data_IF_246587364639
#
_entry.id   IF_246587364639
#
_cell.length_a   1.000
_cell.length_b   1.000
_cell.length_c   1.000
_cell.angle_alpha   90.00
_cell.angle_beta   90.00
_cell.angle_gamma   90.00
#
_symmetry.space_group_name_H-M   'P 1'
#
loop_
_entity.id
_entity.type
_entity.pdbx_description
1 polymer ?
#
# COMPACT_ATOMS: atom_id res chain seq x y z
N UNK A 1 -37.73 29.11 26.05
CA UNK A 1 -36.99 28.71 25.05
C UNK A 1 -35.88 30.07 24.26
N UNK A 2 -36.06 30.59 23.57
CA UNK A 2 -35.28 32.11 22.77
C UNK A 2 -34.63 32.61 24.06
N UNK A 3 -35.42 33.40 25.21
CA UNK A 3 -34.62 33.80 26.17
C UNK A 3 -33.42 32.93 26.89
N UNK A 4 -34.02 31.86 26.53
CA UNK A 4 -32.48 30.77 27.09
C UNK A 4 -31.25 31.15 26.93
N UNK A 5 -31.33 31.66 25.46
CA UNK A 5 -30.83 31.10 24.53
C UNK A 5 -29.32 32.06 24.08
N UNK A 6 -30.24 33.52 24.58
CA UNK A 6 -29.64 34.53 24.02
C UNK A 6 -29.56 34.98 22.61
N UNK A 7 -30.48 34.70 21.87
CA UNK A 7 -30.94 34.68 20.39
C UNK A 7 -32.30 35.00 20.26
N UNK A 8 -32.21 36.22 19.15
CA UNK A 8 -33.29 37.06 18.42
C UNK A 8 -34.43 35.89 17.99
N UNK A 9 -35.89 36.22 18.43
CA UNK A 9 -37.02 35.30 17.66
C UNK A 9 -36.73 35.52 15.96
N UNK A 10 -36.29 36.91 15.43
CA UNK A 10 -36.31 36.66 14.30
C UNK A 10 -34.92 35.92 13.78
N UNK A 11 -33.72 36.29 13.83
CA UNK A 11 -32.69 35.77 13.40
C UNK A 11 -32.90 33.67 13.66
N UNK A 12 -33.87 33.63 14.75
CA UNK A 12 -34.07 31.83 14.59
C UNK A 12 -34.76 31.40 13.41
N UNK A 13 -36.07 31.81 13.52
CA UNK A 13 -37.04 31.90 11.96
C UNK A 13 -36.43 32.02 10.98
N UNK A 14 -35.06 33.09 10.77
CA UNK A 14 -34.59 33.00 9.58
C UNK A 14 -33.32 32.31 9.52
N UNK A 15 -32.92 31.71 10.37
CA UNK A 15 -31.75 30.11 10.33
C UNK A 15 -32.68 29.11 9.82
N UNK A 16 -33.90 29.01 10.37
CA UNK A 16 -34.81 27.80 9.96
C UNK A 16 -35.00 28.11 9.06
N UNK A 17 -35.29 29.25 8.27
CA UNK A 17 -35.86 28.91 6.65
C UNK A 17 -35.00 29.29 5.67
N UNK A 18 -33.64 29.69 6.22
CA UNK A 18 -32.34 29.10 5.58
C UNK A 18 -32.14 28.19 4.14
N UNK A 19 -32.29 28.43 3.25
CA UNK A 19 -31.99 27.06 2.47
C UNK A 19 -30.99 27.02 2.07
N UNK A 20 -30.09 26.28 1.58
CA UNK A 20 -28.69 25.40 2.07
C UNK A 20 -27.75 26.47 1.05
N UNK A 21 -26.64 26.61 1.85
CA UNK A 21 -25.45 27.53 1.40
C UNK A 21 -25.18 27.11 0.40
N UNK A 22 -24.14 28.00 -1.09
CA UNK A 22 -23.41 27.55 -1.62
C UNK A 22 -22.47 26.04 -1.50
N UNK A 23 -21.78 26.33 -0.79
CA UNK A 23 -20.81 25.45 0.05
C UNK A 23 -21.57 24.27 0.52
N UNK A 24 -22.63 24.20 1.11
CA UNK A 24 -23.34 23.13 1.84
C UNK A 24 -23.36 22.59 0.28
N UNK A 25 -24.10 23.07 -0.67
CA UNK A 25 -24.54 22.14 -2.13
C UNK A 25 -23.08 21.62 -2.36
N UNK A 26 -22.29 22.30 -2.42
CA UNK A 26 -20.82 21.81 -2.71
C UNK A 26 -20.28 20.57 -2.32
N UNK A 27 -20.99 20.73 -0.72
CA UNK A 27 -20.25 19.35 0.26
C UNK A 27 -21.24 18.14 -0.40
N UNK A 28 -22.84 18.28 -0.80
CA UNK A 28 -23.53 17.07 -0.63
C UNK A 28 -23.14 16.78 -2.49
N UNK A 29 -22.72 17.79 -3.53
CA UNK A 29 -22.14 17.05 -4.18
C UNK A 29 -21.00 16.76 -4.38
N UNK A 30 -19.97 16.92 -3.50
CA UNK A 30 -18.85 16.26 -3.52
C UNK A 30 -18.81 14.79 -2.61
N UNK A 31 -20.43 14.48 -1.69
CA UNK A 31 -20.51 13.59 -0.81
C UNK A 31 -20.57 12.16 -1.92
N UNK A 32 -21.66 12.54 -2.81
CA UNK A 32 -22.27 11.67 -3.95
C UNK A 32 -20.90 11.38 -4.90
N UNK A 33 -19.64 12.70 -5.35
CA UNK A 33 -18.39 11.70 -6.27
C UNK A 33 -17.73 11.06 -5.35
N UNK A 34 -17.04 11.32 -4.56
CA UNK A 34 -16.54 10.38 -3.45
C UNK A 34 -17.59 8.96 -2.93
N UNK A 35 -18.64 8.98 -2.94
CA UNK A 35 -19.54 7.62 -2.62
C UNK A 35 -18.99 6.76 -4.38
N UNK A 36 -19.64 7.61 -5.28
CA UNK A 36 -19.06 6.86 -6.73
C UNK A 36 -17.59 6.35 -6.92
N UNK A 37 -16.90 7.23 -6.48
CA UNK A 37 -15.15 6.65 -6.51
C UNK A 37 -14.92 5.59 -5.64
N UNK A 38 -15.67 5.53 -4.43
CA UNK A 38 -15.12 4.82 -2.87
C UNK A 38 -15.69 3.47 -3.65
N UNK A 39 -16.83 3.27 -4.44
CA UNK A 39 -17.60 1.88 -4.94
C UNK A 39 -17.33 1.64 -6.17
N UNK A 40 -16.82 2.63 -7.49
CA UNK A 40 -16.10 1.60 -8.42
C UNK A 40 -14.90 1.27 -7.96
N UNK A 41 -14.30 1.43 -7.14
CA UNK A 41 -13.03 1.00 -6.57
C UNK A 41 -13.30 -0.30 -5.96
N UNK A 42 -14.37 -1.16 -5.72
CA UNK A 42 -14.81 -2.12 -4.95
C UNK A 42 -14.38 -2.44 -3.59
N UNK A 43 -14.85 -0.57 -2.96
CA UNK A 43 -14.97 -0.40 -1.84
C UNK A 43 -13.46 -0.66 -0.87
N UNK A 44 -12.48 -0.32 -1.65
CA UNK A 44 -11.00 -0.59 -1.59
C UNK A 44 -9.77 0.17 -1.02
N UNK A 45 -10.47 1.63 -1.70
CA UNK A 45 -9.68 2.96 -1.83
C UNK A 45 -10.37 3.73 -0.46
N UNK A 46 -9.23 4.01 0.68
CA UNK A 46 -9.48 5.25 1.60
C UNK A 46 -9.13 6.43 0.94
N UNK A 47 -9.28 7.55 1.25
CA UNK A 47 -9.27 9.17 1.34
C UNK A 47 -8.33 9.90 1.00
N UNK A 48 -6.99 8.95 0.34
CA UNK A 48 -6.23 9.36 0.06
C UNK A 48 -6.33 9.06 -1.74
N UNK A 49 -6.70 7.72 -1.59
CA UNK A 49 -6.64 6.81 -3.27
C UNK A 49 -8.38 7.78 -4.22
N UNK A 50 -8.87 8.09 -3.06
CA UNK A 50 -10.28 8.20 -3.56
C UNK A 50 -9.56 10.34 -3.94
N UNK A 51 -8.98 11.19 -2.91
CA UNK A 51 -8.55 12.51 -3.24
C UNK A 51 -8.04 12.48 -4.56
N UNK A 52 -7.40 11.22 -5.13
CA UNK A 52 -5.88 11.62 -5.76
C UNK A 52 -6.94 11.07 -7.25
N UNK A 53 -8.13 10.35 -6.71
CA UNK A 53 -9.05 10.02 -8.32
C UNK A 53 -10.00 11.49 -8.24
N UNK A 54 -10.42 11.50 -7.47
CA UNK A 54 -10.93 12.55 -7.70
C UNK A 54 -10.03 14.14 -8.43
N UNK A 55 -8.85 14.03 -8.09
CA UNK A 55 -7.78 15.14 -8.74
C UNK A 55 -7.72 15.04 -10.34
N UNK A 56 -8.08 13.58 -10.45
CA UNK A 56 -7.92 13.04 -12.06
C UNK A 56 -8.89 13.47 -12.58
N UNK A 57 -10.01 13.54 -12.17
CA UNK A 57 -11.17 13.76 -12.63
C UNK A 57 -11.47 15.81 -13.06
N UNK A 58 -10.36 16.46 -12.12
CA UNK A 58 -10.82 17.59 -12.39
C UNK A 58 -11.02 18.25 -11.45
N UNK A 59 -11.90 17.25 -10.26
CA UNK A 59 -12.03 17.76 -8.77
C UNK A 59 -11.04 18.29 -7.78
N UNK A 60 -11.27 20.05 -7.38
CA UNK A 60 -10.10 20.73 -6.77
C UNK A 60 -10.48 20.71 -5.17
N UNK A 61 -10.28 19.55 -4.46
CA UNK A 61 -10.80 19.23 -3.22
C UNK A 61 -9.58 19.00 -2.03
N UNK A 62 -9.30 19.64 -0.69
CA UNK A 62 -8.72 19.26 -0.12
C UNK A 62 -8.74 17.50 0.50
N UNK A 63 -7.33 17.19 1.11
CA UNK A 63 -7.41 15.64 1.27
C UNK A 63 -8.17 15.56 2.24
N UNK A 64 -7.93 16.25 3.02
CA UNK A 64 -8.27 16.43 4.79
C UNK A 64 -10.19 16.85 4.56
N UNK A 65 -10.55 17.56 3.76
CA UNK A 65 -11.80 17.46 3.36
C UNK A 65 -12.68 16.12 3.42
N UNK A 66 -11.87 15.22 2.13
CA UNK A 66 -12.21 14.45 1.88
C UNK A 66 -12.48 12.94 2.80
N UNK A 67 -11.63 13.33 3.76
CA UNK A 67 -11.36 12.40 4.81
C UNK A 67 -12.48 12.76 5.77
N UNK A 68 -13.34 14.26 5.99
CA UNK A 68 -13.85 14.38 6.93
C UNK A 68 -15.70 13.88 6.12
N UNK A 69 -15.52 13.96 5.27
CA UNK A 69 -16.45 13.94 4.47
C UNK A 69 -16.77 12.08 3.92
N UNK A 70 -15.88 11.57 4.18
CA UNK A 70 -16.09 10.09 3.72
C UNK A 70 -16.55 9.23 5.57
N UNK A 71 -15.84 10.20 6.32
CA UNK A 71 -16.20 9.66 7.72
C UNK A 71 -17.56 10.18 7.99
N UNK A 72 -18.58 11.33 7.67
CA UNK A 72 -19.63 11.56 7.50
C UNK A 72 -20.54 10.62 6.77
N UNK A 73 -20.10 9.81 5.77
CA UNK A 73 -21.24 9.03 4.99
C UNK A 73 -20.76 7.99 5.35
N UNK A 74 -20.13 7.77 6.53
CA UNK A 74 -19.92 5.90 7.21
C UNK A 74 -18.99 5.16 6.35
N UNK A 75 -18.14 6.02 4.87
CA UNK A 75 -17.38 4.95 4.07
C UNK A 75 -16.24 4.60 4.75
N UNK A 76 -15.95 3.23 5.16
CA UNK A 76 -14.86 2.60 5.45
C UNK A 76 -14.28 1.29 4.72
N UNK A 77 -12.89 1.67 4.39
CA UNK A 77 -12.20 0.93 3.03
C UNK A 77 -12.10 -0.51 3.22
N UNK A 78 -13.01 -1.70 2.64
CA UNK A 78 -12.38 -3.03 3.00
C UNK A 78 -11.40 -2.98 2.51
N UNK A 79 -10.54 -3.61 3.98
CA UNK A 79 -9.15 -4.20 3.85
C UNK A 79 -9.38 -5.64 3.25
N UNK A 80 -9.45 -6.06 2.04
CA UNK A 80 -9.51 -7.20 1.52
C UNK A 80 -8.22 -8.02 1.73
N UNK A 81 -8.24 -8.66 2.90
CA UNK A 81 -6.84 -9.80 3.06
C UNK A 81 -6.77 -10.53 2.00
N UNK A 82 -5.99 -10.27 0.67
CA UNK A 82 -6.14 -11.00 -0.23
C UNK A 82 -4.74 -12.19 0.90
N UNK A 83 -5.92 -13.50 0.80
CA UNK A 83 -5.08 -14.85 1.19
C UNK A 83 -4.15 -15.16 0.59
N UNK A 84 -3.12 -14.41 0.58
CA UNK A 84 -2.09 -14.86 0.05
C UNK A 84 -1.45 -16.36 0.74
N UNK A 85 -1.72 -17.63 0.04
CA UNK A 85 -1.18 -18.63 0.32
C UNK A 85 -1.62 -19.84 -0.53
N UNK A 86 -0.64 -19.08 -1.47
CA UNK A 86 -0.25 -20.61 -2.90
C UNK A 86 0.80 -21.44 -1.80
N UNK A 87 1.54 -20.90 -0.92
CA UNK A 87 2.60 -21.90 -0.25
C UNK A 87 1.80 -22.06 0.86
N UNK A 88 1.59 -23.55 1.02
CA UNK A 88 1.10 -24.45 2.57
C UNK A 88 2.42 -24.59 2.70
N UNK A 89 2.40 -23.90 3.82
CA UNK A 89 4.18 -24.08 4.91
C UNK A 89 4.29 -25.42 4.72
N UNK A 90 5.30 -25.93 4.35
CA UNK A 90 5.76 -27.22 4.84
C UNK A 90 6.13 -27.31 6.76
N UNK A 91 4.54 -28.14 7.01
CA UNK A 91 4.37 -28.07 8.67
C UNK A 91 6.12 -29.03 9.43
N UNK A 92 7.10 -29.76 8.34
CA UNK A 92 7.94 -30.20 8.64
C UNK A 92 9.33 -29.71 8.15
N UNK A 93 9.08 -28.21 7.71
CA UNK A 93 10.54 -27.27 7.76
C UNK A 93 10.85 -27.23 9.05
N UNK A 94 12.22 -26.55 9.70
CA UNK A 94 12.52 -25.79 10.36
C UNK A 94 12.26 -24.15 10.24
N UNK A 95 11.55 -23.59 11.02
CA UNK A 95 11.69 -22.66 10.99
C UNK A 95 13.10 -21.53 10.49
N UNK A 96 13.08 -20.95 9.76
CA UNK A 96 13.83 -19.99 9.17
C UNK A 96 14.40 -19.02 10.90
N UNK A 97 15.81 -18.75 10.95
CA UNK A 97 15.66 -18.06 12.10
C UNK A 97 15.80 -16.82 11.27
N UNK A 98 14.77 -15.86 12.36
CA UNK A 98 14.83 -14.42 12.37
C UNK A 98 16.13 -13.60 12.88
N UNK A 99 16.57 -14.00 11.63
CA UNK A 99 18.12 -13.52 11.97
C UNK A 99 18.55 -12.05 12.52
N UNK A 100 17.39 -10.68 12.10
CA UNK A 100 16.97 -9.71 12.35
C UNK A 100 15.98 -9.48 13.13
N UNK A 101 15.40 -10.16 14.05
CA UNK A 101 14.67 -10.12 14.96
C UNK A 101 13.32 -9.16 14.69
N UNK A 102 12.80 -9.11 13.43
CA UNK A 102 12.23 -7.74 12.83
C UNK A 102 12.70 -6.43 13.04
N UNK A 103 14.22 -6.51 13.77
CA UNK A 103 14.77 -5.05 13.72
C UNK A 103 15.22 -4.74 12.55
N UNK A 104 14.22 -3.56 11.69
CA UNK A 104 14.81 -3.29 10.45
C UNK A 104 15.71 -1.43 10.69
N UNK A 105 15.64 -1.51 11.65
CA UNK A 105 16.82 0.29 11.98
C UNK A 105 18.15 -0.27 11.56
N UNK A 106 18.46 0.88 11.18
CA UNK A 106 20.29 1.04 11.03
C UNK A 106 20.22 2.30 11.30
N UNK A 107 21.75 2.66 12.17
CA UNK A 107 22.23 3.68 12.71
C UNK A 107 23.00 4.50 11.42
N UNK A 108 23.33 3.49 10.25
CA UNK A 108 24.47 4.33 8.81
C UNK A 108 24.12 3.43 8.14
N UNK A 109 24.31 4.05 6.67
CA UNK A 109 23.91 3.26 4.82
C UNK A 109 24.79 1.54 5.42
N UNK A 110 24.32 0.97 4.29
CA UNK A 110 25.50 -0.07 4.23
C UNK A 110 25.14 -1.38 5.55
N UNK A 111 24.88 -1.11 6.74
CA UNK A 111 25.08 -1.70 7.92
C UNK A 111 24.05 -2.81 7.65
N UNK A 112 22.43 -2.61 7.36
CA UNK A 112 21.79 -3.31 7.54
C UNK A 112 20.72 -3.59 5.74
N UNK A 113 20.63 -4.09 5.39
CA UNK A 113 20.05 -4.53 3.93
C UNK A 113 19.00 -5.71 4.35
N UNK A 114 18.28 -5.68 3.22
CA UNK A 114 16.55 -6.29 3.17
C UNK A 114 16.21 -6.69 1.76
N UNK A 115 16.07 -8.02 1.35
CA UNK A 115 15.79 -8.19 0.53
C UNK A 115 14.46 -8.77 0.22
N UNK A 116 13.52 -8.23 -0.96
CA UNK A 116 12.02 -8.69 -1.14
C UNK A 116 12.19 -9.25 -2.61
N UNK A 117 11.61 -10.51 -2.77
CA UNK A 117 11.46 -10.78 -4.11
C UNK A 117 9.52 -10.34 -4.26
N UNK A 118 8.71 -9.31 -5.36
CA UNK A 118 8.19 -9.65 -6.17
C UNK A 118 7.35 -9.88 -7.14
N UNK A 119 6.25 -11.13 -7.17
CA UNK A 119 5.78 -10.75 -8.40
C UNK A 119 5.30 -10.30 -8.80
N UNK A 120 4.85 -9.41 -9.78
CA UNK A 120 4.16 -8.48 -10.97
C UNK A 120 3.89 -9.03 -12.00
N UNK A 121 2.47 -9.32 -12.25
CA UNK A 121 1.44 -9.53 -12.96
C UNK A 121 1.66 -8.98 -14.51
N UNK A 122 1.76 -9.48 -15.60
CA UNK A 122 1.99 -8.43 -16.60
C UNK A 122 0.49 -9.28 -18.06
N UNK A 123 0.66 -8.40 -19.09
CA UNK A 123 -0.01 -9.16 -19.80
C UNK A 123 0.73 -10.47 -20.42
N UNK A 124 1.93 -10.20 -20.49
CA UNK A 124 2.79 -11.34 -21.42
C UNK A 124 3.44 -12.57 -20.30
N UNK A 125 2.12 -12.46 -19.29
CA UNK A 125 2.96 -13.67 -18.29
C UNK A 125 3.40 -12.43 -17.12
N UNK A 126 3.84 -13.38 -16.20
CA UNK A 126 4.65 -12.45 -14.72
C UNK A 126 5.94 -12.53 -14.54
N UNK A 127 6.21 -11.44 -13.86
CA UNK A 127 7.34 -10.90 -13.80
C UNK A 127 8.23 -10.98 -12.87
N UNK A 128 9.04 -11.30 -11.97
CA UNK A 128 9.73 -11.47 -10.94
C UNK A 128 10.98 -10.61 -10.45
N UNK A 129 10.35 -9.36 -9.56
CA UNK A 129 11.52 -8.12 -9.41
C UNK A 129 12.36 -8.53 -7.95
N UNK A 130 13.49 -8.67 -7.79
CA UNK A 130 14.50 -9.14 -6.55
C UNK A 130 14.79 -7.30 -6.62
N UNK A 131 14.63 -7.43 -5.12
CA UNK A 131 14.69 -5.83 -4.44
C UNK A 131 15.94 -5.54 -3.42
N UNK A 132 17.14 -5.02 -3.51
CA UNK A 132 17.55 -4.90 -2.03
C UNK A 132 17.65 -3.43 -1.59
N UNK A 133 16.83 -3.47 -0.46
CA UNK A 133 16.53 -1.57 0.06
C UNK A 133 17.69 -1.84 1.31
N UNK A 134 18.19 -0.57 1.26
CA UNK A 134 19.13 -0.74 2.61
C UNK A 134 18.33 0.03 3.55
N UNK A 135 18.14 -0.13 4.92
CA UNK A 135 17.81 0.00 6.01
C UNK A 135 17.75 1.17 6.55
N UNK A 136 18.47 2.29 6.64
CA UNK A 136 18.92 3.11 6.83
C UNK A 136 18.72 4.57 6.13
N UNK A 137 19.00 4.66 4.66
CA UNK A 137 18.20 5.58 3.74
C UNK A 137 16.71 5.38 3.07
N UNK A 138 16.65 3.83 3.41
CA UNK A 138 15.10 3.06 2.76
C UNK A 138 15.18 3.21 1.29
N UNK A 139 16.33 3.42 0.72
CA UNK A 139 16.71 3.36 -0.87
C UNK A 139 17.05 2.11 -1.24
N UNK A 140 16.13 2.02 -2.48
CA UNK A 140 16.55 0.61 -3.42
C UNK A 140 17.78 0.97 -3.87
N UNK A 141 19.08 0.06 -3.23
CA UNK A 141 20.24 -0.09 -3.73
C UNK A 141 20.96 -0.85 -4.11
N UNK A 142 20.09 -1.93 -5.07
CA UNK A 142 20.08 -3.12 -6.19
C UNK A 142 18.66 -3.34 -6.33
N UNK A 143 18.58 -4.07 -7.64
CA UNK A 143 17.49 -4.91 -8.10
C UNK A 143 17.96 -5.84 -9.31
N UNK A 144 17.09 -6.89 -9.37
CA UNK A 144 17.07 -7.52 -10.91
C UNK A 144 15.25 -8.41 -10.78
N UNK A 145 15.68 -8.43 -12.22
CA UNK A 145 14.50 -8.82 -13.21
C UNK A 145 14.84 -10.14 -13.46
N UNK A 146 13.72 -11.02 -13.81
CA UNK A 146 13.51 -12.27 -14.41
C UNK A 146 11.72 -12.74 -14.80
N UNK A 147 11.81 -13.38 -16.02
CA UNK A 147 10.41 -13.81 -16.06
C UNK A 147 9.99 -15.13 -15.47
N UNK A 148 11.15 -16.06 -14.83
CA UNK A 148 11.44 -16.98 -13.97
C UNK A 148 11.58 -16.70 -12.83
N UNK A 149 11.91 -17.20 -11.71
CA UNK A 149 11.67 -17.80 -10.57
C UNK A 149 13.51 -18.23 -10.16
N UNK A 150 14.20 -18.00 -11.13
CA UNK A 150 15.59 -19.41 -10.76
C UNK A 150 15.71 -18.81 -8.91
N UNK A 151 16.70 -19.72 -8.70
CA UNK A 151 17.59 -19.20 -7.06
C UNK A 151 18.71 -18.47 -7.32
N UNK A 152 19.47 -18.07 -8.61
CA UNK A 152 20.32 -17.01 -9.26
C UNK A 152 19.52 -15.97 -9.22
N UNK A 153 18.23 -15.26 -8.97
CA UNK A 153 17.32 -14.19 -9.04
C UNK A 153 17.84 -13.21 -7.47
N UNK A 154 17.64 -14.17 -6.81
CA UNK A 154 18.30 -14.21 -5.06
C UNK A 154 19.60 -14.03 -5.22
N UNK A 155 20.21 -14.85 -5.27
CA UNK A 155 22.15 -14.89 -5.35
C UNK A 155 22.42 -13.83 -6.46
N UNK A 156 21.47 -13.24 -7.69
CA UNK A 156 22.19 -12.23 -8.21
C UNK A 156 22.57 -10.78 -7.39
N UNK A 157 24.08 -10.81 -7.75
CA UNK A 157 24.80 -9.38 -7.69
C UNK A 157 24.04 -8.36 -8.12
N UNK A 158 23.14 -7.35 -8.14
CA UNK A 158 22.15 -6.76 -8.89
C UNK A 158 23.49 -5.69 -9.44
N UNK A 159 23.39 -5.01 -11.06
CA UNK A 159 24.07 -4.58 -11.74
C UNK A 159 24.82 -3.18 -11.02
N UNK A 160 24.05 -2.88 -9.71
CA UNK A 160 24.51 -1.34 -9.19
C UNK A 160 24.79 -2.18 -8.03
N UNK A 161 26.11 -2.26 -7.09
CA UNK A 161 26.11 -2.61 -6.22
C UNK A 161 27.32 -1.71 -5.39
N UNK A 162 27.19 -0.89 -5.16
CA UNK A 162 28.31 0.20 -4.38
C UNK A 162 29.54 -0.85 -3.32
N UNK A 163 30.82 -0.88 -3.38
CA UNK A 163 31.44 -1.21 -3.28
C UNK A 163 31.49 -0.96 -1.67
N UNK A 164 31.76 -1.97 -0.23
CA UNK A 164 31.26 -2.13 0.71
C UNK A 164 32.43 -1.15 1.82
N UNK A 165 31.86 0.46 2.32
CA UNK A 165 32.99 1.18 2.76
C UNK A 165 33.45 0.47 4.24
N UNK A 166 33.31 -0.52 4.74
CA UNK A 166 33.88 -1.12 5.47
C UNK A 166 34.11 -2.63 5.69
N UNK A 167 34.99 -3.30 6.28
CA UNK A 167 34.93 -5.13 6.23
C UNK A 167 34.37 -5.11 7.85
N UNK A 168 33.18 -4.25 7.55
CA UNK A 168 31.90 -4.90 8.90
C UNK A 168 31.64 -7.05 9.16
N UNK A 169 31.40 -7.17 9.80
CA UNK A 169 30.81 -8.65 9.47
C UNK A 169 29.42 -8.47 8.89
N UNK A 170 29.71 -9.01 7.50
CA UNK A 170 28.31 -8.50 6.89
C UNK A 170 27.28 -10.16 7.20
N UNK A 171 26.37 -10.62 8.07
CA UNK A 171 25.48 -10.71 8.27
C UNK A 171 24.49 -11.04 7.15
N UNK A 172 24.93 -11.62 6.09
CA UNK A 172 24.40 -12.58 4.78
C UNK A 172 23.00 -13.21 5.52
N UNK A 173 21.71 -12.39 6.01
CA UNK A 173 20.76 -12.93 6.06
C UNK A 173 20.36 -12.64 4.73
N UNK A 174 20.13 -13.22 3.92
CA UNK A 174 19.09 -13.26 2.76
C UNK A 174 17.74 -13.74 3.20
N UNK A 175 17.33 -13.23 3.29
CA UNK A 175 15.71 -13.83 3.93
C UNK A 175 14.54 -13.45 2.83
N UNK A 176 14.41 -14.82 2.10
CA UNK A 176 13.60 -15.17 0.67
C UNK A 176 12.69 -14.77 1.70
N UNK A 177 11.54 -13.88 1.34
CA UNK A 177 9.80 -14.06 1.94
C UNK A 177 9.18 -14.74 1.60
N UNK A 178 9.45 -15.75 0.24
CA UNK A 178 8.60 -16.95 -0.08
C UNK A 178 9.90 -17.70 -0.65
N UNK A 179 9.77 -19.47 -0.49
CA UNK A 179 10.46 -20.22 -0.85
C UNK A 179 10.46 -21.09 -2.39
N UNK A 180 11.19 -21.89 -3.09
CA UNK A 180 11.10 -22.30 -3.67
C UNK A 180 9.46 -23.16 -4.20
N UNK A 181 9.43 -23.15 -5.17
CA UNK A 181 8.14 -23.88 -6.27
C UNK A 181 8.79 -24.86 -7.14
N UNK A 182 7.90 -26.17 -7.18
CA UNK A 182 7.78 -27.47 -7.40
C UNK A 182 7.26 -26.85 -8.52
N UNK A 183 7.90 -27.89 -9.99
CA UNK A 183 7.42 -28.13 -11.27
C UNK A 183 6.15 -28.68 -11.43
N UNK A 184 5.18 -27.94 -12.29
CA UNK A 184 4.24 -29.27 -12.59
C UNK A 184 5.03 -29.46 -13.82
N UNK A 185 5.01 -30.83 -14.08
CA UNK A 185 5.04 -31.52 -15.38
C UNK A 185 3.71 -31.49 -15.96
N UNK A 186 3.15 -30.52 -16.67
CA UNK A 186 1.53 -31.06 -17.71
C UNK A 186 2.34 -32.50 -18.66
N UNK A 187 2.24 -33.48 -18.44
CA UNK A 187 1.54 -33.97 -19.26
C UNK A 187 0.53 -33.82 -20.50
N UNK A 188 1.42 -33.28 -21.95
CA UNK A 188 0.33 -33.74 -22.35
C UNK A 188 0.05 -35.34 -22.95
N UNK A 189 -0.84 -35.91 -22.37
CA UNK A 189 -0.78 -36.59 -23.27
C UNK A 189 -2.29 -37.12 -24.52
N UNK A 190 -2.25 -37.81 -25.73
CA UNK A 190 -2.54 -37.32 -26.75
C UNK A 190 -4.26 -37.32 -27.34
#
# INVERSE_FOLDING_TARGET
MFRVLDVSKSGYHEWEKRPMSASEQRREDLKLLIDFVFEESGRTYGYRRVHAELRRAGVEVDDELVRKLMREVGLVPVQVKRRRGLTVADKTATPIPDLVRRDFTASRSGEKMIGDITQIDTAEGALFLATVIDCFSKSVIGWALDSRYPASLVCARPSIWPRPVSRSPMVRSFIPTEGVQRRRHRARHP
#
